data_IF_922242486866
#
_entry.id   IF_922242486866
#
_cell.length_a   1.000
_cell.length_b   1.000
_cell.length_c   1.000
_cell.angle_alpha   90.00
_cell.angle_beta   90.00
_cell.angle_gamma   90.00
#
_symmetry.space_group_name_H-M   'P 1'
#
loop_
_entity.id
_entity.type
_entity.pdbx_description
1 polymer ?
#
# COMPACT_ATOMS: atom_id res chain seq x y z
N UNK A 1 14.33 3.98 18.38
CA UNK A 1 15.23 4.38 17.27
C UNK A 1 16.83 3.82 17.76
N UNK A 2 16.86 4.03 19.67
CA UNK A 2 18.39 3.45 20.47
C UNK A 2 18.60 2.27 20.25
N UNK A 3 17.55 1.02 19.66
CA UNK A 3 17.77 -0.07 19.63
C UNK A 3 18.12 -0.34 18.25
N UNK A 4 17.41 0.20 18.06
CA UNK A 4 17.59 0.03 16.20
C UNK A 4 19.30 0.19 15.60
N UNK A 5 20.04 1.31 16.45
CA UNK A 5 21.35 2.41 16.01
C UNK A 5 21.56 0.73 17.12
N UNK A 6 21.57 0.75 18.16
CA UNK A 6 22.42 -0.35 18.91
C UNK A 6 22.81 -2.18 17.53
N UNK A 7 21.67 -2.10 17.62
CA UNK A 7 21.15 -3.39 16.80
C UNK A 7 22.09 -3.13 14.90
N UNK A 8 22.50 -2.06 14.84
CA UNK A 8 22.81 -1.61 13.37
C UNK A 8 21.45 -1.96 12.11
N UNK A 9 20.14 -1.89 12.52
CA UNK A 9 19.31 -1.77 11.80
C UNK A 9 18.96 -0.52 10.90
N UNK A 10 19.62 0.02 9.72
CA UNK A 10 19.49 1.19 9.45
C UNK A 10 18.50 2.30 9.15
N UNK A 11 17.00 1.18 9.05
CA UNK A 11 15.86 2.02 9.08
C UNK A 11 14.76 1.63 10.02
N UNK A 12 14.10 2.57 10.60
CA UNK A 12 13.00 2.32 11.76
C UNK A 12 11.86 2.57 10.89
N UNK A 13 10.40 1.64 10.60
CA UNK A 13 9.34 2.97 10.03
C UNK A 13 8.59 2.70 11.48
N UNK A 14 7.48 3.82 11.54
CA UNK A 14 6.43 3.91 12.24
C UNK A 14 5.54 4.89 12.07
N UNK A 15 4.32 4.54 12.48
CA UNK A 15 2.91 5.40 12.22
C UNK A 15 3.04 6.40 13.32
N UNK A 16 2.90 7.70 13.00
CA UNK A 16 2.56 9.33 13.84
C UNK A 16 1.23 8.73 14.51
N UNK A 17 1.63 8.64 16.11
CA UNK A 17 0.53 8.03 16.82
C UNK A 17 -0.78 8.86 16.91
N UNK A 18 -2.27 9.13 17.46
CA UNK A 18 -2.83 10.36 17.73
C UNK A 18 -2.86 11.40 18.37
N UNK A 19 -3.29 12.44 17.19
CA UNK A 19 -3.30 13.60 18.19
C UNK A 19 -4.86 13.69 18.50
N UNK A 20 -5.48 13.69 19.38
CA UNK A 20 -6.57 14.03 20.45
C UNK A 20 -7.04 14.97 20.31
N UNK A 21 -6.33 16.80 20.57
CA UNK A 21 -6.45 17.81 20.39
C UNK A 21 -6.75 19.14 19.66
N UNK A 22 -5.63 18.59 18.76
CA UNK A 22 -5.43 20.01 17.84
C UNK A 22 -6.72 19.31 16.24
N UNK A 23 -7.10 20.69 15.75
CA UNK A 23 -7.78 20.56 14.81
C UNK A 23 -7.70 21.22 13.59
N UNK A 24 -6.32 22.20 13.46
CA UNK A 24 -5.89 22.91 12.75
C UNK A 24 -4.56 21.92 12.47
N UNK A 25 -4.55 21.47 11.21
CA UNK A 25 -2.66 20.46 10.51
C UNK A 25 -1.92 21.19 10.67
N UNK A 26 -1.76 22.49 10.60
CA UNK A 26 -0.36 23.10 10.80
C UNK A 26 0.19 23.06 11.43
N UNK A 27 -0.72 23.37 12.89
CA UNK A 27 -0.44 23.54 14.45
C UNK A 27 -0.02 21.65 14.89
N UNK A 28 -0.44 20.75 14.29
CA UNK A 28 0.04 19.05 14.20
C UNK A 28 1.36 19.14 13.74
N UNK A 29 1.31 19.70 12.44
CA UNK A 29 2.74 19.21 11.34
C UNK A 29 3.92 20.10 12.48
N UNK A 30 3.50 21.61 12.58
CA UNK A 30 4.50 22.19 13.37
C UNK A 30 5.34 21.64 14.81
N UNK A 31 3.96 20.40 15.52
CA UNK A 31 4.39 20.17 16.79
C UNK A 31 5.31 18.65 16.25
N UNK A 32 4.86 18.28 15.67
CA UNK A 32 5.23 16.86 14.85
C UNK A 32 6.39 17.35 14.38
N UNK A 33 7.09 17.94 13.80
CA UNK A 33 8.12 18.50 13.16
C UNK A 33 9.34 18.68 14.03
N UNK A 34 8.77 19.67 14.99
CA UNK A 34 9.86 19.78 16.33
C UNK A 34 10.08 18.56 16.79
N UNK A 35 9.04 17.56 17.67
CA UNK A 35 9.61 16.66 17.96
C UNK A 35 10.68 15.72 17.36
N UNK A 36 10.31 15.13 16.11
CA UNK A 36 10.93 14.34 15.16
C UNK A 36 12.64 15.35 15.02
N UNK A 37 12.30 16.60 14.91
CA UNK A 37 13.77 17.01 14.79
C UNK A 37 14.44 16.40 15.97
N UNK A 38 13.97 16.96 16.96
CA UNK A 38 14.51 16.95 18.64
C UNK A 38 14.85 15.02 18.29
N UNK A 39 13.96 14.54 18.22
CA UNK A 39 14.59 12.70 18.32
C UNK A 39 15.43 12.65 17.26
N UNK A 40 15.83 12.94 16.25
CA UNK A 40 16.62 12.98 15.26
C UNK A 40 18.01 13.40 15.29
N UNK A 41 18.20 14.32 15.85
CA UNK A 41 19.20 15.09 16.70
C UNK A 41 19.65 14.24 17.87
N UNK A 42 19.23 13.42 18.48
CA UNK A 42 19.52 12.60 19.83
C UNK A 42 19.71 11.32 19.25
N UNK A 43 19.54 10.72 18.30
CA UNK A 43 19.72 9.48 17.93
C UNK A 43 20.65 9.91 16.66
N UNK A 44 21.53 9.57 15.85
CA UNK A 44 22.46 9.15 15.06
C UNK A 44 22.44 7.68 14.21
N UNK A 45 22.48 8.04 12.70
CA UNK A 45 22.74 7.06 11.76
C UNK A 45 21.35 5.93 11.39
N UNK A 46 20.20 5.94 12.03
CA UNK A 46 19.20 5.74 11.90
C UNK A 46 18.41 6.38 11.31
N UNK A 47 17.85 6.01 9.67
CA UNK A 47 16.59 6.57 9.00
C UNK A 47 15.26 6.57 9.76
N UNK A 48 14.75 7.49 10.05
CA UNK A 48 13.07 7.26 10.55
C UNK A 48 12.35 7.23 9.27
N UNK A 49 11.72 6.46 8.92
CA UNK A 49 10.53 6.18 7.96
C UNK A 49 9.03 6.25 8.87
N UNK A 50 8.30 7.66 8.18
CA UNK A 50 6.87 8.13 8.62
C UNK A 50 6.42 6.89 7.81
N UNK A 51 4.94 6.30 8.04
CA UNK A 51 4.14 5.35 7.46
C UNK A 51 2.86 6.46 7.17
N UNK A 52 2.68 6.48 5.70
CA UNK A 52 0.98 7.35 5.76
C UNK A 52 0.14 5.71 6.82
N UNK A 53 -1.09 6.25 7.02
CA UNK A 53 -1.89 5.61 7.93
C UNK A 53 -3.41 5.95 7.93
N UNK A 54 -4.36 5.01 8.24
CA UNK A 54 -5.97 5.69 8.47
C UNK A 54 -5.61 6.07 10.12
N UNK A 55 -6.45 6.54 10.38
CA UNK A 55 -6.78 6.91 11.52
C UNK A 55 -7.88 5.79 12.05
N UNK A 56 -8.25 5.22 12.72
CA UNK A 56 -8.92 4.62 13.60
C UNK A 56 -10.29 5.17 14.10
N UNK A 57 -10.70 6.62 14.09
CA UNK A 57 -11.43 7.50 14.49
C UNK A 57 -11.90 7.96 13.14
N UNK A 58 -13.67 8.24 13.12
CA UNK A 58 -13.95 8.80 11.92
C UNK A 58 -13.83 10.69 12.08
N UNK A 59 -13.65 11.40 13.41
CA UNK A 59 -13.28 12.51 13.21
C UNK A 59 -11.79 13.19 12.93
N UNK A 60 -10.68 12.21 12.71
CA UNK A 60 -9.42 13.20 12.39
C UNK A 60 -9.24 12.78 11.08
N UNK A 61 -8.53 13.69 10.86
CA UNK A 61 -7.61 13.51 9.74
C UNK A 61 -6.40 12.80 9.46
N UNK A 62 -6.55 11.81 7.90
CA UNK A 62 -5.31 11.12 8.39
C UNK A 62 -4.29 11.53 8.35
N UNK A 63 -2.94 10.85 8.64
CA UNK A 63 -1.37 10.90 8.14
C UNK A 63 -1.41 10.27 6.42
N UNK A 64 -1.83 11.44 5.69
CA UNK A 64 -1.96 11.33 4.14
C UNK A 64 -0.27 11.90 3.60
N UNK A 65 -0.31 11.12 2.43
CA UNK A 65 1.34 10.90 1.73
C UNK A 65 1.41 13.21 2.00
N UNK A 66 -0.04 13.41 1.23
CA UNK A 66 0.66 14.74 1.38
C UNK A 66 1.25 15.93 3.03
N UNK A 67 0.16 15.19 3.66
CA UNK A 67 0.89 15.69 5.23
C UNK A 67 1.63 15.27 5.76
N UNK A 68 2.42 14.23 5.41
CA UNK A 68 3.99 13.61 5.42
C UNK A 68 4.99 14.84 4.57
N UNK A 69 4.52 14.63 3.75
CA UNK A 69 5.36 15.83 2.83
C UNK A 69 5.59 17.21 3.96
N UNK A 70 4.50 17.80 3.77
CA UNK A 70 4.36 18.77 4.81
C UNK A 70 5.89 18.68 5.93
N UNK A 71 5.44 17.35 6.47
CA UNK A 71 6.50 17.04 7.86
C UNK A 71 7.62 17.06 7.35
N UNK A 72 7.91 16.22 6.00
CA UNK A 72 9.25 16.33 5.83
C UNK A 72 10.31 17.64 5.39
N UNK A 73 8.99 18.77 4.97
CA UNK A 73 9.88 19.84 4.62
C UNK A 73 10.04 20.68 5.72
N UNK A 74 9.25 20.57 6.73
CA UNK A 74 9.05 21.40 7.98
C UNK A 74 10.68 20.82 9.02
N UNK A 75 10.82 19.22 8.52
CA UNK A 75 12.01 18.59 9.76
C UNK A 75 13.39 19.02 8.67
N UNK A 76 13.33 19.16 7.36
CA UNK A 76 14.27 18.89 6.49
C UNK A 76 15.23 18.24 7.00
N UNK A 77 14.94 17.03 6.80
CA UNK A 77 16.54 16.18 7.32
C UNK A 77 16.83 15.12 6.32
N UNK A 78 18.04 14.71 5.98
CA UNK A 78 18.32 13.52 4.73
C UNK A 78 17.65 12.12 5.61
N UNK A 79 17.45 12.42 6.91
CA UNK A 79 16.92 10.85 7.39
C UNK A 79 15.89 10.69 8.04
N UNK A 80 14.95 11.55 7.83
CA UNK A 80 13.46 11.53 7.70
C UNK A 80 12.92 11.20 6.36
N UNK A 81 12.21 10.08 6.11
CA UNK A 81 11.62 9.39 5.00
C UNK A 81 10.23 9.45 5.26
N UNK A 82 9.79 8.71 4.02
CA UNK A 82 8.06 8.03 4.40
C UNK A 82 8.37 6.51 3.86
N UNK A 83 7.43 5.81 4.72
CA UNK A 83 7.30 4.37 4.15
C UNK A 83 5.73 4.52 3.33
N UNK A 84 6.00 4.04 2.17
CA UNK A 84 4.43 4.05 1.74
C UNK A 84 3.23 3.15 1.69
N UNK A 85 2.35 3.06 2.48
CA UNK A 85 1.41 1.80 2.50
C UNK A 85 0.54 2.00 1.43
N UNK A 86 0.20 1.04 0.69
CA UNK A 86 -0.64 1.19 -0.97
C UNK A 86 -1.81 1.44 -0.18
N UNK A 87 -2.17 0.53 0.89
CA UNK A 87 -3.33 0.07 1.05
C UNK A 87 -3.87 1.06 1.90
N UNK A 88 -3.21 1.96 3.01
CA UNK A 88 -3.71 3.17 3.50
C UNK A 88 -3.60 4.50 2.40
N UNK A 89 -2.48 4.17 1.37
CA UNK A 89 -2.77 5.37 0.35
C UNK A 89 -4.35 5.02 -0.33
N UNK A 90 -4.75 4.11 -0.58
CA UNK A 90 -5.76 3.93 -1.11
C UNK A 90 -7.32 4.18 -0.40
N UNK A 91 -6.96 4.26 0.92
CA UNK A 91 -8.37 4.18 1.75
C UNK A 91 -8.68 5.71 1.72
N UNK A 92 -7.25 6.27 2.18
CA UNK A 92 -6.88 7.36 2.74
C UNK A 92 -6.86 8.57 1.92
N UNK A 93 -6.33 8.61 0.58
CA UNK A 93 -6.08 9.80 -0.14
C UNK A 93 -6.10 9.42 -1.43
N UNK A 94 -6.09 8.34 -2.39
CA UNK A 94 -5.99 8.10 -3.72
C UNK A 94 -7.13 7.05 -4.22
N UNK A 95 -7.77 7.21 -5.05
CA UNK A 95 -8.87 6.32 -5.09
C UNK A 95 -8.05 5.09 -6.72
N UNK A 96 -7.41 4.70 -6.57
CA UNK A 96 -6.81 3.54 -7.30
C UNK A 96 -7.54 2.96 -8.01
N UNK A 97 -9.14 2.19 -7.67
CA UNK A 97 -10.31 2.23 -8.75
C UNK A 97 -10.86 3.06 -9.13
N UNK A 98 -10.65 4.23 -9.30
CA UNK A 98 -11.40 5.15 -10.18
C UNK A 98 -9.90 5.80 -10.58
N UNK A 99 -9.55 7.40 -10.71
CA UNK A 99 -8.48 7.91 -11.05
C UNK A 99 -7.40 8.14 -10.20
N UNK A 100 -7.43 7.77 -9.46
CA UNK A 100 -6.38 8.44 -8.12
C UNK A 100 -5.19 7.75 -8.51
N UNK A 101 -4.51 7.16 -9.55
CA UNK A 101 -3.83 6.46 -9.88
C UNK A 101 -2.50 7.90 -10.24
N UNK A 102 -2.82 8.86 -10.88
CA UNK A 102 -2.26 9.66 -11.30
C UNK A 102 -1.53 10.48 -10.42
N UNK A 103 -2.81 11.03 -9.69
CA UNK A 103 -2.49 11.94 -8.43
C UNK A 103 -2.04 11.14 -7.22
N UNK A 104 -1.85 9.92 -7.34
CA UNK A 104 -0.61 9.37 -6.28
C UNK A 104 0.54 9.67 -7.02
N UNK A 105 0.81 9.09 -8.33
CA UNK A 105 2.28 9.27 -8.60
C UNK A 105 2.92 10.86 -8.88
N UNK A 106 1.91 11.90 -8.70
CA UNK A 106 2.45 13.19 -8.93
C UNK A 106 2.52 13.54 -7.74
N UNK A 107 1.99 13.52 -6.24
CA UNK A 107 2.77 13.29 -4.95
C UNK A 107 3.81 12.52 -4.90
N UNK A 108 4.27 11.52 -5.15
CA UNK A 108 5.29 10.64 -4.71
C UNK A 108 6.36 11.33 -5.80
N UNK A 109 6.15 11.76 -6.65
CA UNK A 109 7.21 12.66 -7.58
C UNK A 109 7.00 14.06 -7.53
N UNK A 110 6.23 14.60 -6.68
CA UNK A 110 6.44 16.25 -6.40
C UNK A 110 7.03 16.99 -5.33
N UNK A 111 5.38 15.89 -4.01
CA UNK A 111 5.37 16.32 -3.09
C UNK A 111 6.29 15.55 -2.02
N UNK A 112 6.11 14.27 -1.92
CA UNK A 112 7.13 13.14 -0.74
C UNK A 112 8.37 13.63 -1.61
N UNK A 113 8.54 13.10 -2.89
CA UNK A 113 10.11 13.35 -3.71
C UNK A 113 10.49 11.97 -3.40
N UNK A 114 10.71 11.09 -5.11
CA UNK A 114 11.07 9.84 -4.71
C UNK A 114 12.21 9.38 -3.76
N UNK A 115 13.41 10.00 -3.66
CA UNK A 115 14.69 9.86 -2.80
C UNK A 115 14.25 9.52 -1.38
N UNK A 116 13.18 10.21 -1.01
CA UNK A 116 12.70 10.24 0.11
C UNK A 116 11.83 9.40 0.75
N UNK A 117 11.52 8.22 -0.41
CA UNK A 117 10.87 6.88 0.39
C UNK A 117 12.00 5.81 0.44
N UNK A 118 11.62 5.48 1.63
CA UNK A 118 12.67 4.62 2.52
C UNK A 118 12.06 2.70 2.20
N UNK A 119 11.09 2.85 1.95
CA UNK A 119 10.46 1.43 1.41
C UNK A 119 8.70 1.68 1.13
N UNK A 120 8.18 0.07 0.74
CA UNK A 120 6.85 -0.17 0.23
C UNK A 120 6.14 -0.45 1.21
N UNK A 121 5.19 -0.86 2.11
CA UNK A 121 4.00 -1.62 2.29
C UNK A 121 2.88 -1.96 1.36
N UNK A 122 3.07 -3.28 1.49
CA UNK A 122 2.49 -3.97 0.40
C UNK A 122 1.03 -4.94 0.63
N UNK A 123 0.08 -4.78 0.37
CA UNK A 123 -1.10 -5.26 1.43
C UNK A 123 -2.84 -4.76 0.17
N UNK A 124 -3.40 -5.45 -0.19
CA UNK A 124 -4.24 -5.27 -1.38
C UNK A 124 -5.36 -4.45 0.34
N UNK A 125 -6.32 -3.80 -0.03
CA UNK A 125 -7.70 -3.13 0.62
C UNK A 125 -8.32 -4.07 0.74
N UNK A 126 -9.21 -4.52 1.73
CA UNK A 126 -10.28 -5.29 2.34
C UNK A 126 -11.43 -4.08 2.43
N UNK A 127 -11.48 -2.93 2.63
CA UNK A 127 -12.28 -1.73 2.24
C UNK A 127 -12.52 -1.05 1.23
N UNK A 128 -13.40 -0.07 0.94
CA UNK A 128 -13.33 0.89 -0.23
C UNK A 128 -12.44 1.92 0.48
N UNK A 129 -12.53 2.53 -0.59
CA UNK A 129 -11.45 4.05 -0.65
C UNK A 129 -12.43 4.98 0.01
N UNK A 130 -11.86 5.77 1.00
CA UNK A 130 -13.05 6.94 1.75
C UNK A 130 -13.43 5.76 3.24
N UNK A 131 -13.43 4.54 3.16
CA UNK A 131 -13.93 4.10 4.55
C UNK A 131 -13.54 4.54 6.17
N UNK A 132 -12.25 5.10 6.06
CA UNK A 132 -11.37 5.17 7.52
C UNK A 132 -11.46 4.18 8.25
N UNK A 133 -11.22 2.97 7.45
CA UNK A 133 -11.45 1.38 8.06
C UNK A 133 -9.91 0.96 7.32
N UNK A 134 -9.21 0.43 8.15
CA UNK A 134 -8.18 -0.05 7.69
C UNK A 134 -8.69 -1.59 7.72
N UNK A 135 -8.22 -1.71 6.49
CA UNK A 135 -8.89 -3.59 6.48
C UNK A 135 -7.33 -4.75 5.37
N UNK A 136 -6.09 -5.11 5.81
CA UNK A 136 -5.40 -5.25 4.65
C UNK A 136 -6.15 -6.63 4.23
N UNK A 137 -5.89 -6.70 2.70
CA UNK A 137 -6.32 -7.98 1.99
C UNK A 137 -4.74 -8.47 1.51
N UNK A 138 -4.84 -9.83 1.06
CA UNK A 138 -4.01 -10.61 0.64
C UNK A 138 -4.41 -10.12 -1.25
N UNK A 139 -3.20 -9.98 -1.98
CA UNK A 139 -3.23 -9.26 -3.23
C UNK A 139 -4.19 -10.17 -4.10
N UNK A 140 -4.33 -9.29 -4.48
CA UNK A 140 -6.03 -9.64 -5.51
C UNK A 140 -7.25 -9.93 -4.86
N UNK A 141 -7.00 -10.00 -3.92
CA UNK A 141 -8.31 -10.32 -3.24
C UNK A 141 -9.23 -9.34 -2.71
N UNK A 142 -8.75 -7.88 -2.31
CA UNK A 142 -9.46 -6.80 -1.80
C UNK A 142 -10.00 -5.46 -3.35
N UNK A 143 -9.57 -4.64 -2.74
CA UNK A 143 -10.58 -3.40 -3.58
C UNK A 143 -10.04 -2.75 -4.81
N UNK A 144 -8.59 -3.16 -4.57
CA UNK A 144 -7.39 -1.97 -5.39
C UNK A 144 -7.09 -3.19 -6.78
N UNK A 145 -7.69 -2.32 -7.61
CA UNK A 145 -7.47 -3.33 -8.96
C UNK A 145 -6.13 -3.61 -9.22
N UNK A 146 -5.98 -5.18 -9.77
CA UNK A 146 -4.73 -5.55 -9.84
C UNK A 146 -3.73 -4.69 -11.10
N UNK A 147 -3.99 -3.70 -11.98
CA UNK A 147 -3.77 -3.36 -12.73
C UNK A 147 -3.09 -2.15 -12.48
N UNK A 148 -3.83 -0.80 -11.35
CA UNK A 148 -3.62 -0.29 -10.51
C UNK A 148 -2.50 -0.57 -9.82
N UNK A 149 -2.77 -1.31 -8.71
CA UNK A 149 -1.43 -1.56 -8.00
C UNK A 149 -0.48 -2.07 -8.64
N UNK A 150 -0.57 -2.95 -9.78
CA UNK A 150 1.07 -3.16 -10.76
C UNK A 150 1.22 -2.22 -10.78
N UNK A 151 0.72 -0.55 -11.36
CA UNK A 151 1.17 0.55 -11.89
C UNK A 151 2.21 1.45 -11.37
N UNK A 152 1.71 1.14 -9.50
CA UNK A 152 2.09 1.77 -8.49
C UNK A 152 3.40 0.81 -8.37
N UNK A 153 3.21 -0.14 -8.19
CA UNK A 153 4.46 -1.35 -7.69
C UNK A 153 6.01 -1.11 -8.68
N UNK A 154 5.43 -1.15 -9.88
CA UNK A 154 6.35 -0.91 -11.14
C UNK A 154 6.43 0.47 -11.52
N UNK A 155 6.44 1.56 -10.63
CA UNK A 155 6.67 3.19 -10.85
C UNK A 155 8.14 2.92 -10.37
N UNK A 156 8.90 3.64 -11.61
CA UNK A 156 10.55 3.83 -11.49
C UNK A 156 10.84 4.73 -10.14
N UNK A 157 9.54 5.55 -9.88
CA UNK A 157 9.78 6.33 -8.78
C UNK A 157 9.87 5.27 -7.27
N UNK A 158 9.73 4.14 -7.32
CA UNK A 158 9.80 3.23 -6.69
C UNK A 158 10.61 1.80 -6.63
N UNK A 159 11.60 1.99 -7.86
CA UNK A 159 12.37 1.05 -8.30
C UNK A 159 13.12 0.44 -7.52
N UNK A 160 14.27 1.43 -6.74
CA UNK A 160 15.05 1.17 -5.84
C UNK A 160 15.13 1.51 -4.67
N UNK A 161 13.21 1.23 -3.93
CA UNK A 161 13.32 0.84 -2.61
C UNK A 161 12.49 -0.71 -2.13
N UNK A 162 12.98 -1.02 -1.15
CA UNK A 162 12.30 -2.28 -0.40
C UNK A 162 10.81 -2.78 -0.25
N UNK A 163 9.87 -3.76 -0.67
CA UNK A 163 8.76 -4.03 -0.63
C UNK A 163 8.91 -4.73 0.71
N UNK A 164 7.54 -4.76 1.43
CA UNK A 164 7.44 -5.32 2.70
C UNK A 164 6.01 -5.85 2.32
N UNK A 165 5.44 -7.20 2.53
CA UNK A 165 4.10 -7.59 2.59
C UNK A 165 3.63 -7.85 3.80
N UNK A 166 2.71 -7.36 3.54
CA UNK A 166 1.69 -6.54 4.98
C UNK A 166 0.03 -7.44 4.99
N UNK A 167 0.38 -8.23 4.46
CA UNK A 167 -1.11 -9.38 3.97
C UNK A 167 -1.75 -10.21 5.40
N UNK A 168 -2.25 -10.17 5.88
CA UNK A 168 -3.34 -10.78 6.89
C UNK A 168 -2.35 -12.55 7.12
N UNK A 169 -1.99 -12.65 8.11
CA UNK A 169 -1.41 -14.01 8.28
C UNK A 169 -2.38 -14.56 9.49
N UNK A 170 -2.26 -16.35 9.52
CA UNK A 170 -2.86 -17.28 10.35
C UNK A 170 -1.89 -17.08 11.34
N UNK A 171 -2.09 -16.96 12.45
CA UNK A 171 -1.76 -17.26 13.99
C UNK A 171 -2.77 -17.96 14.49
N UNK A 172 -1.63 -19.32 15.36
CA UNK A 172 -2.27 -19.42 16.32
C UNK A 172 -2.46 -19.25 17.54
N UNK A 173 -3.50 -19.15 18.45
CA UNK A 173 -3.74 -18.63 19.57
C UNK A 173 -2.83 -20.08 20.52
N UNK A 174 -2.25 -20.73 20.69
CA UNK A 174 -1.79 -22.21 21.21
C UNK A 174 -0.05 -22.43 20.72
N UNK A 175 0.70 -22.07 21.28
CA UNK A 175 1.91 -22.63 21.10
C UNK A 175 2.38 -24.20 20.24
N UNK A 176 1.60 -25.19 20.36
CA UNK A 176 1.76 -26.86 19.70
C UNK A 176 1.41 -26.63 18.52
N UNK A 177 0.30 -25.75 17.62
CA UNK A 177 0.38 -25.09 16.36
C UNK A 177 1.46 -25.22 16.26
N UNK A 178 1.70 -23.85 16.56
CA UNK A 178 3.27 -23.10 15.61
C UNK A 178 3.95 -23.68 14.43
N UNK A 179 4.74 -24.95 14.84
CA UNK A 179 5.02 -25.49 13.54
C UNK A 179 4.72 -26.04 12.41
N UNK A 180 3.47 -26.67 12.27
CA UNK A 180 2.35 -26.85 11.61
C UNK A 180 1.52 -26.03 10.71
N UNK A 181 1.24 -24.97 11.58
CA UNK A 181 0.64 -23.58 10.65
C UNK A 181 1.76 -23.03 10.30
N UNK A 182 2.95 -22.89 10.72
CA UNK A 182 3.82 -21.72 10.32
C UNK A 182 4.54 -22.61 9.03
N UNK A 183 4.53 -23.95 8.65
CA UNK A 183 4.67 -24.08 7.60
C UNK A 183 3.71 -24.07 6.72
N UNK A 184 2.90 -23.91 6.79
CA UNK A 184 1.64 -23.66 5.45
C UNK A 184 1.55 -22.37 5.28
N UNK A 185 1.58 -21.36 6.25
CA UNK A 185 1.76 -20.25 6.11
C UNK A 185 2.99 -19.72 5.77
N UNK A 186 4.14 -20.01 5.77
CA UNK A 186 5.33 -19.75 5.19
C UNK A 186 5.19 -20.29 3.85
N UNK A 187 4.38 -21.56 3.52
CA UNK A 187 4.02 -21.87 1.77
C UNK A 187 3.10 -20.95 1.55
N UNK A 188 1.96 -20.24 1.88
CA UNK A 188 1.32 -19.12 1.12
C UNK A 188 2.30 -17.69 1.13
N UNK A 189 2.94 -17.53 1.86
CA UNK A 189 3.57 -16.17 1.97
C UNK A 189 4.51 -16.48 0.79
N UNK A 190 5.05 -17.24 0.27
CA UNK A 190 6.26 -17.70 -0.73
C UNK A 190 5.11 -17.59 -1.88
N UNK A 191 4.20 -17.96 -1.80
CA UNK A 191 3.09 -17.98 -3.00
C UNK A 191 2.99 -16.87 -3.66
N UNK A 192 2.27 -15.60 -2.47
CA UNK A 192 2.67 -14.70 -2.62
C UNK A 192 3.06 -13.75 -3.07
N UNK A 193 4.49 -13.90 -2.35
CA UNK A 193 5.77 -13.18 -2.85
C UNK A 193 5.70 -13.76 -4.46
N UNK A 194 5.81 -14.89 -4.53
CA UNK A 194 5.99 -15.35 -5.89
C UNK A 194 5.00 -15.04 -6.73
N UNK A 195 3.54 -14.51 -6.36
CA UNK A 195 2.55 -14.09 -6.94
C UNK A 195 2.97 -12.40 -7.90
N UNK A 196 3.33 -11.51 -6.15
CA UNK A 196 3.92 -10.44 -6.45
C UNK A 196 5.19 -9.99 -7.79
N UNK A 197 6.15 -11.02 -7.52
CA UNK A 197 6.94 -11.26 -8.26
C UNK A 197 6.86 -10.89 -9.87
N UNK A 198 5.76 -11.76 -10.36
CA UNK A 198 5.84 -11.97 -11.49
C UNK A 198 4.92 -11.10 -12.07
N UNK A 199 4.10 -10.40 -10.88
CA UNK A 199 2.94 -9.29 -11.07
C UNK A 199 3.79 -8.20 -11.56
N UNK A 200 4.74 -7.88 -11.32
CA UNK A 200 5.85 -6.76 -10.90
C UNK A 200 6.46 -6.51 -12.43
N UNK A 201 6.97 -8.31 -12.65
CA UNK A 201 8.11 -8.08 -13.45
C UNK A 201 7.67 -8.19 -14.71
N UNK A 202 6.42 -9.21 -15.12
CA UNK A 202 5.96 -9.52 -16.10
C UNK A 202 6.00 -7.79 -17.43
N UNK A 203 5.81 -7.51 -18.44
CA UNK A 203 5.78 -6.79 -19.22
C UNK A 203 4.23 -6.36 -19.30
N UNK A 204 3.79 -5.40 -19.86
CA UNK A 204 2.63 -5.28 -20.07
C UNK A 204 1.40 -5.58 -20.95
N UNK A 205 2.56 -6.47 -21.83
CA UNK A 205 1.83 -7.16 -22.50
C UNK A 205 1.57 -8.58 -22.51
N UNK A 206 2.65 -9.28 -21.56
CA UNK A 206 2.57 -10.80 -20.92
C UNK A 206 1.03 -10.68 -20.04
N UNK A 207 1.54 -9.56 -19.25
CA UNK A 207 0.44 -9.50 -17.88
C UNK A 207 -1.24 -9.43 -18.69
N UNK A 208 -1.53 -8.71 -19.62
CA UNK A 208 -2.93 -8.38 -20.48
C UNK A 208 -2.91 -10.04 -20.81
N UNK A 209 -2.07 -10.55 -21.61
CA UNK A 209 -2.40 -12.20 -21.92
C UNK A 209 -2.54 -13.16 -20.54
N UNK A 210 -1.57 -13.30 -19.56
CA UNK A 210 -2.08 -14.12 -18.55
C UNK A 210 -2.37 -13.86 -17.20
N UNK A 211 -3.12 -12.60 -17.00
CA UNK A 211 -3.63 -11.96 -15.82
C UNK A 211 -4.28 -13.07 -14.77
N UNK A 212 -5.40 -13.88 -16.08
CA UNK A 212 -6.14 -14.72 -15.56
C UNK A 212 -6.06 -15.84 -15.21
N UNK A 213 -4.43 -16.18 -15.53
CA UNK A 213 -4.14 -17.95 -15.30
C UNK A 213 -3.28 -17.26 -14.03
N UNK A 214 -2.47 -16.56 -14.07
CA UNK A 214 -1.73 -16.23 -13.34
C UNK A 214 -2.20 -15.73 -11.84
N UNK A 215 -3.57 -15.37 -11.60
CA UNK A 215 -4.41 -15.06 -10.36
C UNK A 215 -5.02 -16.27 -9.81
N UNK A 216 -5.44 -17.09 -10.87
CA UNK A 216 -6.31 -18.33 -10.67
C UNK A 216 -4.79 -19.34 -10.44
N UNK A 217 -3.52 -19.25 -10.84
CA UNK A 217 -2.83 -20.15 -10.11
C UNK A 217 -2.35 -20.02 -8.88
N UNK A 218 -1.87 -18.96 -8.63
CA UNK A 218 -1.71 -18.08 -7.15
C UNK A 218 -2.61 -18.13 -6.22
N UNK A 219 -4.35 -18.00 -6.48
CA UNK A 219 -5.56 -18.36 -5.65
C UNK A 219 -5.49 -19.70 -5.43
N UNK A 220 -5.32 -20.71 -6.17
CA UNK A 220 -5.25 -22.25 -6.07
C UNK A 220 -4.12 -22.39 -4.91
N UNK A 221 -3.03 -22.21 -5.11
CA UNK A 221 -2.36 -22.49 -4.41
C UNK A 221 -1.89 -21.92 -2.82
N UNK A 222 -2.96 -20.67 -2.91
CA UNK A 222 -3.19 -19.94 -1.16
C UNK A 222 -4.02 -20.92 -0.84
N UNK A 223 -4.99 -21.20 -1.48
CA UNK A 223 -6.31 -21.79 -0.90
C UNK A 223 -6.00 -23.16 -0.41
N UNK A 224 -5.37 -24.04 -1.02
CA UNK A 224 -4.43 -25.03 -0.38
C UNK A 224 -3.80 -25.01 0.89
N UNK A 225 -3.25 -24.13 0.93
CA UNK A 225 -2.59 -23.52 2.10
C UNK A 225 -3.42 -23.17 3.31
N UNK A 226 -4.28 -22.46 2.83
CA UNK A 226 -5.08 -22.04 3.55
C UNK A 226 -6.28 -23.05 3.85
N UNK A 227 -6.63 -24.05 3.51
CA UNK A 227 -7.54 -25.01 3.87
C UNK A 227 -6.84 -26.10 4.84
N UNK A 228 -5.40 -26.83 4.30
CA UNK A 228 -4.79 -27.28 5.18
C UNK A 228 -4.66 -26.65 6.27
N UNK A 229 -4.31 -24.92 6.53
CA UNK A 229 -4.48 -24.50 8.09
C UNK A 229 -5.78 -24.51 8.61
N UNK A 230 -6.81 -24.26 7.90
CA UNK A 230 -8.38 -24.05 8.59
C UNK A 230 -8.47 -25.71 8.73
N UNK A 231 -8.00 -26.79 8.15
CA UNK A 231 -8.13 -28.07 8.73
C UNK A 231 -7.62 -28.64 9.92
N UNK A 232 -6.14 -27.96 10.55
CA UNK A 232 -5.60 -28.33 12.00
C UNK A 232 -5.88 -27.13 12.70
N UNK A 233 -6.75 -26.47 12.35
CA UNK A 233 -7.89 -25.59 13.24
C UNK A 233 -8.94 -25.83 13.68
N UNK A 234 -9.60 -27.08 12.67
CA UNK A 234 -11.12 -27.51 12.94
C UNK A 234 -11.20 -28.43 13.66
N UNK A 235 -9.74 -29.07 14.65
CA UNK A 235 -9.99 -29.98 15.36
C UNK A 235 -10.24 -29.17 16.54
N UNK A 236 -9.76 -27.85 16.99
CA UNK A 236 -10.92 -27.16 18.40
C UNK A 236 -11.05 -25.91 18.28
N UNK A 237 -10.96 -24.90 16.71
CA UNK A 237 -11.44 -23.97 16.81
C UNK A 237 -12.96 -23.28 15.96
N UNK A 238 -13.77 -23.89 16.28
CA UNK A 238 -15.08 -23.23 16.15
C UNK A 238 -15.83 -22.75 17.20
N UNK A 239 -15.31 -22.76 18.89
CA UNK A 239 -15.84 -22.24 19.70
C UNK A 239 -15.66 -20.95 19.68
N UNK A 240 -14.46 -20.43 19.27
CA UNK A 240 -13.61 -19.03 19.62
C UNK A 240 -13.87 -18.29 18.57
N UNK A 241 -13.57 -19.02 17.02
CA UNK A 241 -14.51 -17.95 15.96
C UNK A 241 -15.70 -17.31 15.94
N UNK A 242 -16.50 -18.53 16.11
CA UNK A 242 -18.32 -18.28 16.34
C UNK A 242 -18.47 -17.10 17.95
N UNK A 243 -17.58 -16.89 18.43
CA UNK A 243 -18.18 -15.62 19.56
C UNK A 243 -17.22 -14.54 19.12
N UNK A 244 -16.92 -14.23 17.74
CA UNK A 244 -16.64 -13.05 17.47
C UNK A 244 -16.38 -13.36 16.09
N UNK A 245 -17.11 -13.12 14.87
CA UNK A 245 -17.22 -13.48 13.17
C UNK A 245 -15.92 -13.15 12.86
N UNK A 246 -15.49 -14.04 11.78
CA UNK A 246 -14.23 -14.36 11.07
C UNK A 246 -14.16 -13.22 10.32
N UNK A 247 -12.81 -12.61 10.35
CA UNK A 247 -12.45 -11.11 9.70
C UNK A 247 -12.70 -11.49 8.04
N UNK A 248 -12.71 -12.95 7.70
CA UNK A 248 -12.26 -12.73 5.94
C UNK A 248 -14.38 -13.24 5.99
N UNK A 249 -14.90 -13.19 6.61
CA UNK A 249 -16.86 -13.50 6.31
C UNK A 249 -17.34 -11.95 6.25
N UNK A 250 -16.80 -11.07 7.56
CA UNK A 250 -17.12 -9.59 7.14
C UNK A 250 -16.44 -8.78 6.22
N UNK A 251 -15.32 -9.49 5.53
CA UNK A 251 -14.57 -8.91 4.74
C UNK A 251 -15.43 -9.04 3.41
N UNK A 252 -15.97 -10.25 3.82
CA UNK A 252 -17.18 -11.06 2.49
C UNK A 252 -18.49 -10.34 2.35
N UNK A 253 -18.92 -9.91 3.19
CA UNK A 253 -19.98 -9.31 3.58
C UNK A 253 -20.02 -8.13 2.72
N UNK A 254 -18.97 -7.29 3.27
CA UNK A 254 -18.63 -5.73 3.12
C UNK A 254 -17.98 -5.71 1.54
N UNK A 255 -17.41 -6.84 1.09
CA UNK A 255 -16.67 -7.09 -0.22
C UNK A 255 -18.28 -6.68 -1.60
N UNK A 256 -19.40 -7.70 -0.68
CA UNK A 256 -20.82 -7.77 -1.43
C UNK A 256 -21.73 -6.45 -1.32
N UNK A 257 -21.42 -5.35 -0.06
CA UNK A 257 -22.05 -4.68 0.43
C UNK A 257 -21.39 -3.19 -0.49
N UNK A 258 -20.27 -3.54 -0.60
CA UNK A 258 -19.51 -2.57 -1.68
C UNK A 258 -19.65 -2.09 -2.97
N UNK A 259 -19.69 -3.54 -3.95
CA UNK A 259 -20.03 -3.51 -5.18
C UNK A 259 -21.99 -3.24 -5.09
N UNK A 260 -22.88 -3.84 -3.97
CA UNK A 260 -23.85 -3.10 -4.16
C UNK A 260 -24.67 -1.83 -4.38
N UNK A 261 -23.38 -1.38 -3.14
CA UNK A 261 -23.03 0.71 -3.28
C UNK A 261 -22.94 1.37 -4.22
N UNK A 262 -21.92 0.62 -5.15
CA UNK A 262 -21.46 0.69 -6.36
C UNK A 262 -22.25 0.97 -7.55
N UNK A 263 -23.62 -0.39 -7.28
CA UNK A 263 -23.68 -0.33 -8.72
C UNK A 263 -25.08 0.45 -8.35
N UNK A 264 -25.18 1.22 -7.02
CA UNK A 264 -26.51 1.65 -6.61
C UNK A 264 -26.16 3.32 -7.13
N UNK A 265 -24.99 3.92 -7.26
CA UNK A 265 -24.81 5.47 -7.93
C UNK A 265 -25.23 5.21 -9.50
N UNK A 266 -26.67 5.86 -9.19
CA UNK A 266 -27.12 6.46 -10.55
C UNK A 266 -27.27 7.57 -10.13
N UNK A 267 -26.36 8.10 -11.77
CA UNK A 267 -26.45 9.40 -11.72
C UNK A 267 -27.75 10.23 -12.18
N UNK A 268 -28.43 11.21 -10.12
CA UNK A 268 -29.16 11.87 -10.24
C UNK A 268 -29.16 13.41 -11.04
N UNK A 269 -29.05 13.36 -12.36
CA UNK A 269 -28.41 14.60 -12.91
C UNK A 269 -29.64 15.24 -12.20
N UNK A 270 -29.43 16.64 -11.40
CA UNK A 270 -30.83 17.70 -11.03
C UNK A 270 -30.63 18.40 -12.97
N UNK A 271 -31.46 19.05 -13.41
CA UNK A 271 -31.65 19.66 -13.98
C UNK A 271 -31.50 21.25 -13.37
N UNK A 272 -30.76 22.20 -13.67
CA UNK A 272 -31.47 23.73 -13.18
C UNK A 272 -31.49 24.12 -14.45
N UNK A 273 -33.14 24.64 -14.33
CA UNK A 273 -33.61 26.00 -15.65
C UNK A 273 -32.11 27.20 -15.61
N UNK A 274 -32.36 27.34 -16.82
CA UNK A 274 -31.67 28.89 -17.18
C UNK A 274 -30.61 29.26 -17.85
N UNK A 275 -31.01 28.81 -19.26
CA UNK A 275 -30.24 30.47 -20.23
C UNK A 275 -28.80 29.40 -20.57
N UNK A 276 -28.40 29.48 -22.04
CA UNK A 276 -27.89 29.69 -23.14
C UNK A 276 -26.47 29.99 -23.10
N UNK A 277 -26.12 29.06 -23.35
CA UNK A 277 -24.74 28.78 -25.02
C UNK A 277 -24.47 27.87 -25.34
N UNK A 278 -24.20 27.61 -27.31
CA UNK A 278 -23.89 26.68 -27.72
C UNK A 278 -22.87 25.60 -27.52
N UNK A 279 -22.97 24.54 -27.86
CA UNK A 279 -21.66 23.75 -28.29
C UNK A 279 -20.30 23.79 -28.13
N UNK A 280 -19.15 23.43 -27.82
CA UNK A 280 -18.28 22.47 -27.99
C UNK A 280 -18.28 20.71 -27.23
N UNK A 281 -18.59 19.71 -27.82
CA UNK A 281 -18.49 18.55 -27.34
C UNK A 281 -16.62 18.37 -27.36
N UNK A 282 -16.12 18.26 -26.41
CA UNK A 282 -14.73 17.42 -26.24
C UNK A 282 -15.41 16.11 -25.61
N UNK A 283 -15.36 15.05 -26.22
CA UNK A 283 -14.99 13.92 -26.22
C UNK A 283 -13.31 13.53 -25.67
N UNK A 284 -14.07 13.07 -24.53
CA UNK A 284 -12.82 12.66 -23.75
C UNK A 284 -11.44 11.41 -24.05
N UNK A 285 -10.65 12.00 -24.61
CA UNK A 285 -9.90 11.17 -25.07
C UNK A 285 -8.69 9.89 -24.20
N UNK A 286 -9.21 8.73 -23.93
CA UNK A 286 -8.98 7.84 -23.19
C UNK A 286 -7.10 7.96 -23.53
N UNK A 287 -6.52 8.75 -23.10
CA UNK A 287 -4.98 8.39 -22.64
C UNK A 287 -4.82 7.46 -22.21
N UNK A 288 -3.86 6.57 -23.13
CA UNK A 288 -3.40 5.08 -22.51
C UNK A 288 -2.44 5.14 -21.73
N UNK A 289 -2.46 4.15 -20.12
CA UNK A 289 -1.41 4.25 -19.42
C UNK A 289 -0.14 4.36 -20.01
N UNK A 290 0.21 4.17 -21.32
CA UNK A 290 2.06 4.03 -21.28
C UNK A 290 2.38 5.34 -21.53
N UNK A 291 1.33 6.63 -21.66
CA UNK A 291 2.03 7.59 -22.15
C UNK A 291 2.37 8.16 -20.62
N UNK A 292 2.30 7.86 -19.21
CA UNK A 292 2.31 8.77 -18.50
C UNK A 292 3.72 8.40 -17.94
N UNK A 293 4.54 7.30 -18.81
CA UNK A 293 6.01 6.80 -18.33
C UNK A 293 6.80 7.55 -19.43
N UNK A 294 6.81 7.69 -20.46
CA UNK A 294 8.05 8.49 -21.49
C UNK A 294 8.46 9.85 -20.52
N UNK A 295 7.74 10.60 -19.95
CA UNK A 295 8.29 11.68 -19.41
C UNK A 295 8.70 11.51 -18.20
N UNK A 296 9.04 9.83 -17.42
CA UNK A 296 10.17 9.64 -16.06
C UNK A 296 10.99 9.04 -16.05
N UNK A 297 10.94 8.50 -17.41
CA UNK A 297 12.78 8.12 -17.56
C UNK A 297 13.92 8.99 -17.91
N UNK A 298 13.49 10.23 -18.15
CA UNK A 298 14.61 11.36 -18.15
C UNK A 298 15.20 11.54 -16.54
N UNK A 299 14.84 11.49 -15.32
CA UNK A 299 15.01 11.78 -14.37
C UNK A 299 16.07 10.52 -13.35
N UNK A 300 15.96 9.41 -13.88
CA UNK A 300 16.40 8.13 -12.82
C UNK A 300 17.92 7.67 -13.43
N UNK A 301 18.36 8.75 -14.36
CA UNK A 301 20.02 8.23 -14.71
C UNK A 301 21.71 8.68 -13.59
N UNK A 302 20.97 8.47 -12.65
CA UNK A 302 22.78 8.58 -11.95
C UNK A 302 22.96 7.15 -10.91
N UNK A 303 24.04 6.83 -11.05
CA UNK A 303 24.23 5.66 -10.05
C UNK A 303 24.87 5.66 -8.73
N UNK A 304 24.78 5.06 -7.60
CA UNK A 304 25.40 4.82 -6.80
C UNK A 304 25.04 3.73 -5.80
N UNK A 305 26.39 3.64 -5.72
CA UNK A 305 26.22 1.91 -5.18
C UNK A 305 26.74 1.81 -3.17
N UNK A 306 25.80 0.38 -2.90
CA UNK A 306 26.58 0.12 -1.76
C UNK A 306 26.13 -1.42 -1.72
N UNK A 307 26.47 -1.99 -0.70
CA UNK A 307 26.94 -4.05 -0.77
C UNK A 307 25.59 -4.23 0.26
N UNK A 308 25.57 -5.34 0.16
CA UNK A 308 24.22 -6.12 0.50
C UNK A 308 24.59 -7.04 1.65
N UNK A 309 23.73 -7.22 2.80
CA UNK A 309 23.82 -8.73 4.02
C UNK A 309 22.19 -9.23 3.87
N UNK A 310 21.99 -10.28 3.57
CA UNK A 310 21.24 -11.34 4.28
C UNK A 310 19.52 -11.19 4.59
N UNK A 311 18.82 -10.64 3.58
CA UNK A 311 17.60 -10.62 3.44
C UNK A 311 16.69 -10.32 1.86
N UNK A 312 15.99 -10.93 1.59
CA UNK A 312 14.97 -11.05 0.58
C UNK A 312 15.10 -9.78 -0.20
N UNK A 313 15.86 -9.13 -1.16
CA UNK A 313 15.94 -7.82 -1.72
C UNK A 313 15.57 -8.28 -2.83
N UNK A 314 14.64 -7.95 -3.79
CA UNK A 314 14.71 -7.61 -5.52
C UNK A 314 15.68 -6.48 -5.91
N UNK A 315 16.56 -7.32 -6.45
CA UNK A 315 17.39 -6.19 -7.52
C UNK A 315 17.00 -6.12 -8.84
N UNK A 316 16.64 -5.32 -9.38
CA UNK A 316 16.37 -4.87 -10.74
C UNK A 316 17.73 -4.84 -11.59
N UNK A 317 17.83 -6.47 -12.38
CA UNK A 317 18.75 -6.07 -13.52
C UNK A 317 18.03 -5.29 -14.54
N UNK A 318 18.67 -4.56 -15.03
CA UNK A 318 17.83 -3.78 -15.82
C UNK A 318 19.11 -4.18 -16.83
N UNK A 319 19.00 -5.26 -18.01
CA UNK A 319 19.28 -5.16 -19.05
C UNK A 319 19.45 -4.02 -20.38
N UNK A 320 20.54 -3.61 -20.63
CA UNK A 320 20.67 -2.36 -21.33
C UNK A 320 20.54 -3.28 -22.72
N UNK A 321 19.26 -2.97 -23.74
CA UNK A 321 19.20 -3.62 -24.85
C UNK A 321 20.23 -2.59 -25.54
N UNK A 322 21.18 -2.89 -26.19
CA UNK A 322 21.87 -2.56 -27.43
C UNK A 322 21.47 -2.42 -28.92
#
# INVERSE_FOLDING_TARGET
>A
MATCNRLGIPTLCVHLGSDVAATDERVVVARVARALGELLASIPRVTLALENMIRASVCRQPWSLRTLSRILDAVDSPRLKVCVDVCHAYIAEFDLAGDGLGDMMSVLAREVGWHRVAGVHVSDSATAHGSKCEGHANIGDGLIPLNAFRSVLRSPLLGSVPYYLETPAYSPARPAYYPAIGGWEARRRVAEWDFLERLVCMSSHEWGVREKDEVAMYRRERERCEMAIRNLLRGEMWAVVDRGAGIQEAFREMRQQGRARAAKIRWVRQKRDGDGEEEQEKTPTKRRHSDYYAGLEAAASSPSSFTSLGGYTLRRRIKAES
#
